data_IF_893637136765
#
_entry.id   IF_893637136765
#
_cell.length_a   1.000
_cell.length_b   1.000
_cell.length_c   1.000
_cell.angle_alpha   90.00
_cell.angle_beta   90.00
_cell.angle_gamma   90.00
#
_symmetry.space_group_name_H-M   'P 1'
#
loop_
_entity.id
_entity.type
_entity.pdbx_description
1 polymer ?
#
# COMPACT_ATOMS: atom_id res chain seq x y z
N UNK A 1 1.14 -23.86 0.22
CA UNK A 1 0.86 -22.51 0.24
C UNK A 1 -0.54 -21.69 0.61
N UNK A 2 -1.40 -22.80 -0.42
CA UNK A 2 -2.94 -22.21 0.22
C UNK A 2 -3.35 -22.18 1.37
N UNK A 3 -3.08 -23.52 1.97
CA UNK A 3 -3.29 -23.93 3.47
C UNK A 3 -2.74 -23.44 4.29
N UNK A 4 -1.76 -22.42 4.29
CA UNK A 4 -0.97 -21.84 5.03
C UNK A 4 -1.45 -20.78 5.18
N UNK A 5 -1.11 -19.89 4.21
CA UNK A 5 -2.03 -18.96 4.12
C UNK A 5 -3.67 -18.12 4.73
N UNK A 6 -4.58 -19.48 4.09
CA UNK A 6 -6.05 -19.80 4.95
C UNK A 6 -5.71 -19.80 5.85
N UNK A 7 -5.10 -20.66 6.80
CA UNK A 7 -4.79 -20.43 8.25
C UNK A 7 -4.29 -19.38 9.31
N UNK A 8 -3.31 -18.93 8.34
CA UNK A 8 -3.31 -17.45 8.85
C UNK A 8 -4.69 -16.21 8.71
N UNK A 9 -5.17 -16.61 7.91
CA UNK A 9 -6.54 -15.47 7.42
C UNK A 9 -7.52 -15.82 8.56
N UNK A 10 -7.32 -17.73 9.09
CA UNK A 10 -8.68 -18.31 10.01
C UNK A 10 -7.85 -17.85 11.02
N UNK A 11 -6.74 -17.13 11.59
CA UNK A 11 -6.37 -16.85 12.76
C UNK A 11 -7.81 -15.75 13.19
N UNK A 12 -7.91 -16.21 14.89
CA UNK A 12 -8.89 -15.82 15.53
C UNK A 12 -8.67 -14.21 15.73
N UNK A 13 -9.66 -13.07 15.91
CA UNK A 13 -9.47 -11.58 15.73
C UNK A 13 -8.95 -11.02 14.50
N UNK A 14 -7.99 -11.43 13.37
CA UNK A 14 -7.97 -11.21 12.48
C UNK A 14 -6.57 -10.69 12.48
N UNK A 15 -5.87 -11.34 13.23
CA UNK A 15 -4.14 -11.05 13.76
C UNK A 15 -3.48 -11.89 12.11
N UNK A 16 -3.68 -12.94 11.73
CA UNK A 16 -3.03 -13.03 10.38
C UNK A 16 -3.59 -12.29 9.71
N UNK A 17 -4.73 -11.62 9.08
CA UNK A 17 -5.15 -10.35 8.27
C UNK A 17 -3.86 -9.13 8.09
N UNK A 18 -3.83 -8.80 9.81
CA UNK A 18 -3.00 -7.88 10.03
C UNK A 18 -1.41 -7.66 9.60
N UNK A 19 -0.71 -9.41 9.93
CA UNK A 19 0.02 -9.28 9.17
C UNK A 19 0.60 -9.36 7.71
N UNK A 20 -0.43 -9.46 7.11
CA UNK A 20 -0.51 -10.08 5.41
C UNK A 20 -0.64 -8.50 5.01
N UNK A 21 -1.90 -7.78 5.32
CA UNK A 21 -1.80 -6.96 5.37
C UNK A 21 -0.40 -5.47 5.58
N UNK A 22 0.12 -5.35 6.35
CA UNK A 22 2.06 -5.07 6.58
C UNK A 22 2.76 -6.33 5.94
N UNK A 23 2.43 -6.91 5.50
CA UNK A 23 3.31 -7.55 4.28
C UNK A 23 3.32 -7.42 3.04
N UNK A 24 1.67 -7.30 2.84
CA UNK A 24 1.69 -7.38 1.37
C UNK A 24 2.65 -6.43 0.58
N UNK A 25 3.25 -5.08 1.04
CA UNK A 25 3.50 -4.03 0.07
C UNK A 25 5.31 -4.58 0.09
N UNK A 26 5.81 -5.20 1.03
CA UNK A 26 7.08 -5.88 0.55
C UNK A 26 6.70 -6.68 -0.47
N UNK A 27 5.84 -7.33 -0.62
CA UNK A 27 6.24 -8.48 -1.22
C UNK A 27 6.25 -7.64 -2.60
N UNK A 28 5.42 -6.74 -2.94
CA UNK A 28 5.53 -6.15 -3.73
C UNK A 28 6.57 -5.27 -4.49
N UNK A 29 7.19 -5.08 -3.51
CA UNK A 29 9.01 -4.91 -3.58
C UNK A 29 9.59 -5.68 -4.63
N UNK A 30 9.79 -6.97 -3.61
CA UNK A 30 10.25 -8.20 -4.08
C UNK A 30 9.54 -9.15 -5.31
N UNK A 31 8.28 -7.97 -6.06
CA UNK A 31 8.08 -8.92 -7.19
C UNK A 31 7.00 -10.23 -7.31
N UNK A 32 7.27 -10.27 -6.23
CA UNK A 32 6.49 -11.96 -6.16
C UNK A 32 5.04 -11.35 -5.53
N UNK A 33 4.35 -10.47 -5.45
CA UNK A 33 3.25 -10.32 -5.19
C UNK A 33 2.24 -10.98 -6.69
N UNK A 34 2.53 -10.88 -7.83
CA UNK A 34 1.42 -11.33 -9.12
C UNK A 34 1.39 -13.11 -8.66
N UNK A 35 2.13 -14.14 -8.00
CA UNK A 35 1.69 -15.23 -7.31
C UNK A 35 0.58 -15.34 -6.86
N UNK A 36 0.23 -14.46 -5.83
CA UNK A 36 -1.09 -13.92 -5.00
C UNK A 36 -2.33 -14.59 -5.84
N UNK A 37 -2.52 -14.13 -7.09
CA UNK A 37 -3.73 -14.49 -8.11
C UNK A 37 -4.18 -15.68 -8.42
N UNK A 38 -3.23 -16.61 -7.20
CA UNK A 38 -3.12 -18.48 -7.24
C UNK A 38 -4.06 -18.62 -6.57
N UNK A 39 -4.04 -17.43 -5.38
CA UNK A 39 -4.33 -17.70 -3.94
C UNK A 39 -5.75 -17.41 -4.25
N UNK A 40 -6.36 -16.07 -4.79
CA UNK A 40 -7.61 -15.70 -5.28
C UNK A 40 -8.26 -17.00 -6.11
N UNK A 41 -8.09 -17.24 -7.21
CA UNK A 41 -8.46 -18.47 -7.77
C UNK A 41 -8.75 -19.48 -7.37
N UNK A 42 -7.88 -20.12 -5.86
CA UNK A 42 -7.78 -21.24 -5.20
C UNK A 42 -9.24 -20.76 -4.74
N UNK A 43 -9.30 -20.01 -3.98
CA UNK A 43 -10.42 -19.41 -2.99
C UNK A 43 -11.76 -19.30 -3.64
N UNK A 44 -11.48 -18.54 -4.81
CA UNK A 44 -12.89 -18.58 -5.58
C UNK A 44 -13.79 -19.96 -6.00
N UNK A 45 -12.62 -20.85 -6.72
CA UNK A 45 -13.06 -21.92 -6.75
C UNK A 45 -13.64 -23.00 -5.73
N UNK A 46 -12.97 -22.60 -4.63
CA UNK A 46 -13.57 -23.72 -3.17
C UNK A 46 -14.44 -22.98 -2.63
N UNK A 47 -14.76 -21.40 -2.28
CA UNK A 47 -15.39 -20.63 -1.62
C UNK A 47 -16.53 -20.00 -2.20
N UNK A 48 -16.34 -19.79 -4.12
CA UNK A 48 -17.08 -19.17 -4.44
C UNK A 48 -16.96 -17.26 -3.99
N UNK A 49 -15.95 -16.88 -3.09
CA UNK A 49 -15.36 -15.68 -2.71
C UNK A 49 -13.95 -16.09 -2.36
N UNK A 50 -13.13 -14.61 -3.06
CA UNK A 50 -11.61 -14.57 -2.26
C UNK A 50 -11.55 -13.76 -1.27
N UNK A 51 -11.09 -14.02 -0.26
CA UNK A 51 -10.94 -13.22 1.21
C UNK A 51 -9.29 -12.01 1.11
N UNK A 52 -8.58 -12.47 -0.12
CA UNK A 52 -7.52 -12.07 0.45
C UNK A 52 -7.17 -10.65 -1.06
N UNK A 53 -8.40 -10.63 -1.77
CA UNK A 53 -8.49 -9.21 -2.66
C UNK A 53 -8.64 -8.54 -1.92
N UNK A 54 -9.64 -8.61 -1.34
CA UNK A 54 -9.84 -6.64 0.62
C UNK A 54 -8.47 -6.69 0.64
N UNK A 55 -7.38 -7.70 1.03
CA UNK A 55 -6.00 -7.55 1.85
C UNK A 55 -5.48 -6.52 1.03
N UNK A 56 -5.09 -7.06 -0.05
CA UNK A 56 -4.69 -6.32 -0.95
C UNK A 56 -4.76 -4.97 -1.60
N UNK A 57 -5.89 -5.44 -1.87
CA UNK A 57 -6.75 -3.63 -1.96
C UNK A 57 -6.50 -2.85 -1.10
N UNK A 58 -6.54 -2.98 0.57
CA UNK A 58 -6.42 -2.22 1.52
C UNK A 58 -4.86 -1.80 1.87
N UNK A 59 -4.34 -2.90 1.71
CA UNK A 59 -2.15 -2.20 1.20
C UNK A 59 -1.96 -1.74 0.16
N UNK A 60 -2.70 -1.65 -1.07
CA UNK A 60 -2.35 -0.96 -1.78
C UNK A 60 -2.71 0.62 -1.71
N UNK A 61 -4.11 0.64 -1.28
CA UNK A 61 -4.78 2.00 -0.93
C UNK A 61 -4.09 2.64 0.47
N UNK A 62 -3.67 2.38 1.45
CA UNK A 62 -2.81 2.47 2.14
C UNK A 62 -1.30 3.18 1.56
N UNK A 63 -0.78 2.39 0.97
CA UNK A 63 0.47 2.93 0.29
C UNK A 63 0.06 4.47 -0.60
N UNK A 64 -1.24 4.66 -1.23
CA UNK A 64 -1.38 5.58 -1.78
C UNK A 64 -1.68 6.93 -0.51
N UNK A 65 -1.89 6.37 0.45
CA UNK A 65 -2.91 7.68 1.57
C UNK A 65 -1.11 7.93 2.14
N UNK A 66 0.17 7.00 2.06
CA UNK A 66 1.51 7.53 2.38
C UNK A 66 1.65 8.48 1.65
N UNK A 67 1.73 7.93 0.53
CA UNK A 67 2.27 8.82 -0.93
C UNK A 67 1.30 10.66 -0.82
N UNK A 68 -0.13 10.29 -0.51
CA UNK A 68 -0.34 11.62 -0.65
C UNK A 68 -0.05 12.87 0.75
N UNK A 69 -0.08 12.11 1.65
CA UNK A 69 0.73 12.72 2.75
C UNK A 69 1.95 13.39 2.83
N UNK A 70 2.96 12.41 1.94
CA UNK A 70 4.13 13.00 1.36
C UNK A 70 3.87 14.33 0.51
N UNK A 71 3.08 13.51 -0.39
CA UNK A 71 2.93 15.33 -1.44
C UNK A 71 2.22 16.33 -1.19
N UNK A 72 1.26 16.28 -0.39
CA UNK A 72 0.88 17.83 0.83
C UNK A 72 1.82 18.19 1.73
N UNK A 73 3.05 17.71 1.94
CA UNK A 73 3.65 17.68 3.03
C UNK A 73 5.17 18.28 2.77
N UNK A 74 5.23 18.06 1.42
CA UNK A 74 6.96 18.44 0.60
C UNK A 74 6.35 20.05 0.02
N UNK A 75 7.54 21.04 -0.21
CA UNK A 75 7.50 22.11 -0.65
C UNK A 75 8.38 21.79 -2.04
N UNK A 76 8.98 20.95 -2.24
CA UNK A 76 9.91 20.34 -3.26
C UNK A 76 8.72 20.01 -4.32
N UNK A 77 8.40 20.85 -5.36
CA UNK A 77 7.90 21.01 -6.33
C UNK A 77 7.81 19.88 -7.30
N UNK A 78 9.29 19.09 -7.41
CA UNK A 78 9.48 18.13 -8.24
C UNK A 78 8.71 16.90 -7.41
N UNK A 79 9.06 16.68 -6.01
CA UNK A 79 8.60 15.65 -5.23
C UNK A 79 7.06 15.64 -5.37
N UNK A 80 6.35 16.85 -5.41
CA UNK A 80 4.83 17.20 -5.42
C UNK A 80 4.22 16.24 -6.24
N UNK A 81 4.83 17.14 -8.15
CA UNK A 81 4.33 16.62 -9.23
C UNK A 81 4.49 15.06 -9.55
N UNK A 82 5.21 14.25 -8.99
CA UNK A 82 5.12 13.19 -9.12
C UNK A 82 4.48 12.29 -7.95
N UNK A 83 4.13 13.01 -6.84
CA UNK A 83 3.90 12.18 -5.63
C UNK A 83 2.53 12.59 -6.16
N UNK A 84 1.81 13.59 -6.33
CA UNK A 84 -0.23 13.74 -6.10
C UNK A 84 -0.31 12.41 -7.49
N UNK A 85 -0.15 12.16 -8.50
CA UNK A 85 -0.10 11.52 -9.62
C UNK A 85 -0.22 9.94 -9.29
N UNK A 86 0.94 9.63 -8.53
CA UNK A 86 1.67 8.35 -7.81
C UNK A 86 0.40 7.86 -6.81
N UNK A 87 -0.05 8.91 -5.99
CA UNK A 87 -0.91 8.72 -4.69
C UNK A 87 -2.37 8.18 -5.67
N UNK A 88 -2.61 8.53 -6.91
CA UNK A 88 -3.65 8.48 -7.67
C UNK A 88 -4.55 7.24 -7.69
N UNK A 89 -3.23 7.08 -8.34
CA UNK A 89 -2.62 5.63 -9.58
C UNK A 89 -3.01 4.50 -8.07
N UNK A 90 -2.14 4.87 -6.73
CA UNK A 90 -1.95 3.45 -6.24
C UNK A 90 -3.64 3.59 -5.60
N UNK A 91 -4.32 4.36 -5.75
CA UNK A 91 -5.90 4.34 -5.00
C UNK A 91 -6.68 3.36 -6.44
N UNK A 92 -6.17 3.21 -7.41
CA UNK A 92 -6.99 2.80 -8.56
C UNK A 92 -6.05 1.33 -8.54
N UNK A 93 -5.11 0.97 -7.83
CA UNK A 93 -4.68 -0.31 -7.88
C UNK A 93 -2.97 -0.63 -8.14
N UNK A 94 -3.05 0.65 -8.92
CA UNK A 94 -1.22 0.41 -9.21
C UNK A 94 -0.52 1.12 -8.17
N UNK A 95 0.22 0.50 -7.37
CA UNK A 95 0.90 0.97 -6.64
C UNK A 95 2.40 1.39 -7.01
N UNK A 96 3.12 0.71 -7.95
CA UNK A 96 4.35 0.46 -8.05
C UNK A 96 4.83 2.27 -7.81
N UNK A 97 4.11 3.35 -9.08
CA UNK A 97 4.75 4.45 -9.09
C UNK A 97 4.89 5.24 -7.47
N UNK A 98 3.58 4.58 -6.57
CA UNK A 98 4.09 5.16 -5.20
C UNK A 98 5.30 4.93 -4.25
N UNK A 99 5.20 3.40 -4.32
CA UNK A 99 6.26 2.40 -3.91
C UNK A 99 7.43 3.26 -3.95
N UNK A 100 7.67 2.76 -5.21
CA UNK A 100 9.13 3.09 -6.00
C UNK A 100 9.69 4.91 -6.10
N UNK A 101 8.94 5.22 -6.79
CA UNK A 101 8.68 6.54 -6.78
C UNK A 101 8.75 7.51 -5.84
N UNK A 102 7.90 7.27 -4.60
CA UNK A 102 8.10 8.17 -3.43
C UNK A 102 8.28 7.25 -2.30
N UNK A 103 7.66 6.31 -1.97
CA UNK A 103 7.22 5.72 -0.50
C UNK A 103 8.66 5.40 -0.12
N UNK A 104 9.54 4.36 -0.92
CA UNK A 104 10.22 3.50 -0.97
C UNK A 104 12.09 4.93 -0.52
N UNK A 105 12.18 5.96 -1.67
CA UNK A 105 12.91 6.67 -1.63
C UNK A 105 13.05 7.45 -0.10
N UNK A 106 11.94 7.92 0.44
CA UNK A 106 11.96 8.44 2.22
C UNK A 106 11.74 7.06 2.77
N UNK A 107 11.71 5.99 2.94
CA UNK A 107 11.72 4.66 3.51
C UNK A 107 10.55 4.86 4.57
N UNK A 108 10.63 5.47 5.26
CA UNK A 108 9.59 6.01 6.63
C UNK A 108 7.36 5.74 6.06
N UNK A 109 7.84 6.60 5.07
CA UNK A 109 6.45 6.64 4.47
C UNK A 109 5.76 5.15 3.62
N UNK A 110 6.85 4.40 3.41
CA UNK A 110 6.42 2.92 2.99
C UNK A 110 6.23 2.17 4.61
N UNK A 111 7.05 2.36 5.63
CA UNK A 111 6.74 1.38 6.61
C UNK A 111 5.23 2.34 6.97
N UNK A 112 5.01 3.09 7.04
CA UNK A 112 3.60 4.05 7.61
C UNK A 112 2.63 3.28 6.43
N UNK A 113 2.53 3.21 5.28
CA UNK A 113 2.37 2.83 4.13
C UNK A 113 1.61 1.30 4.49
N UNK A 114 2.28 0.38 4.74
CA UNK A 114 2.70 -1.44 5.87
C UNK A 114 1.48 -1.16 6.75
N UNK A 115 1.93 -0.42 8.03
CA UNK A 115 1.04 -0.64 8.69
C UNK A 115 -0.40 0.26 8.46
N UNK A 116 -0.92 0.63 7.82
CA UNK A 116 -1.95 1.43 7.35
C UNK A 116 -2.54 0.76 6.74
N UNK A 117 -2.22 -0.44 5.82
CA UNK A 117 -2.36 -1.38 5.14
C UNK A 117 -3.13 -2.65 6.30
N UNK A 118 -2.22 -2.56 7.28
CA UNK A 118 -2.37 -3.79 8.26
C UNK A 118 -3.99 -3.45 9.07
N UNK A 119 -3.97 -2.08 9.39
CA UNK A 119 -5.61 -1.74 10.11
C UNK A 119 -6.56 -2.04 8.70
N UNK A 120 -6.27 -1.52 7.71
CA UNK A 120 -7.71 -1.81 6.81
C UNK A 120 -7.87 -3.35 6.35
N UNK A 121 -6.73 -4.20 6.09
CA UNK A 121 -6.80 -5.76 6.09
C UNK A 121 -7.22 -6.55 7.45
N UNK A 122 -6.74 -5.95 8.53
CA UNK A 122 -7.82 -6.08 10.04
C UNK A 122 -9.19 -6.16 9.95
N UNK A 123 -9.40 -4.87 9.17
CA UNK A 123 -11.16 -4.35 9.44
C UNK A 123 -11.42 -5.54 8.14
N UNK A 124 -11.39 -5.87 6.84
CA UNK A 124 -11.67 -6.64 5.87
C UNK A 124 -12.25 -7.92 6.79
N UNK A 125 -10.82 -8.38 7.38
CA UNK A 125 -11.10 -9.66 7.85
C UNK A 125 -11.91 -10.07 9.22
N UNK A 126 -12.72 -8.92 10.05
CA UNK A 126 -13.56 -8.67 10.95
C UNK A 126 -14.23 -8.64 10.37
N UNK A 127 -15.09 -7.93 9.55
CA UNK A 127 -16.44 -7.83 8.51
C UNK A 127 -16.45 -9.01 7.51
N UNK A 128 -15.57 -9.91 7.98
CA UNK A 128 -15.33 -11.13 6.55
C UNK A 128 -15.84 -10.44 5.26
N UNK A 129 -15.07 -9.83 4.54
CA UNK A 129 -15.17 -9.12 3.67
C UNK A 129 -14.64 -9.69 2.23
N UNK A 130 -15.41 -10.51 1.84
CA UNK A 130 -15.15 -11.84 0.65
C UNK A 130 -15.39 -10.80 -1.02
N UNK A 131 -14.48 -10.79 -1.65
CA UNK A 131 -14.69 -10.41 -3.10
C UNK A 131 -15.20 -11.50 -3.92
N UNK A 132 -15.72 -11.26 -5.11
CA UNK A 132 -16.59 -12.44 -5.65
C UNK A 132 -15.89 -12.72 -7.34
N UNK A 133 -14.71 -11.65 -7.25
CA UNK A 133 -13.58 -12.13 -8.51
C UNK A 133 -12.21 -11.39 -8.22
N UNK A 134 -11.29 -11.48 -8.84
CA UNK A 134 -10.01 -11.18 -8.93
C UNK A 134 -9.86 -10.40 -10.01
N UNK A 135 -8.55 -9.49 -9.90
CA UNK A 135 -7.57 -8.83 -10.96
C UNK A 135 -7.77 -7.49 -10.51
N UNK A 136 -8.74 -6.94 -9.85
CA UNK A 136 -8.82 -5.34 -9.70
C UNK A 136 -8.72 -5.12 -8.19
N UNK A 137 -8.03 -4.33 -7.82
CA UNK A 137 -7.65 -3.33 -6.56
C UNK A 137 -8.26 -1.97 -6.24
N UNK A 138 -7.98 -1.36 -5.32
CA UNK A 138 -8.09 0.14 -4.92
C UNK A 138 -9.23 0.40 -5.02
N UNK A 139 -10.02 1.81 -5.75
CA UNK A 139 -10.93 2.20 -5.75
C UNK A 139 -12.21 1.19 -6.44
N UNK A 140 -11.49 0.30 -7.64
CA UNK A 140 -12.45 -0.13 -8.44
C UNK A 140 -12.89 -2.00 -7.98
N UNK A 141 -12.25 -1.94 -7.06
CA UNK A 141 -12.31 -3.57 -5.93
C UNK A 141 -13.36 -3.13 -5.42
N UNK A 142 -14.23 -2.70 -4.95
CA UNK A 142 -15.82 -2.17 -4.61
C UNK A 142 -16.53 -2.88 -5.63
N UNK A 143 -16.39 -2.84 -6.97
CA UNK A 143 -17.30 -3.68 -8.21
C UNK A 143 -17.18 -5.27 -7.76
N UNK A 144 -16.29 -6.03 -7.19
CA UNK A 144 -15.90 -7.32 -6.72
C UNK A 144 -16.39 -7.49 -4.92
N UNK A 145 -16.93 -6.49 -4.34
CA UNK A 145 -17.15 -6.27 -3.34
C UNK A 145 -18.38 -6.06 -2.95
N UNK A 146 -19.55 -6.30 -3.86
CA UNK A 146 -20.76 -5.33 -3.94
C UNK A 146 -21.60 -6.53 -3.09
N UNK A 147 -21.53 -7.70 -2.77
CA UNK A 147 -22.06 -8.68 -1.46
C UNK A 147 -22.08 -7.43 -0.26
N UNK A 148 -20.83 -6.56 0.30
CA UNK A 148 -20.55 -5.50 1.60
C UNK A 148 -20.06 -4.10 1.24
N UNK A 149 -20.70 -3.37 0.10
CA UNK A 149 -20.32 -2.20 -0.59
C UNK A 149 -19.48 -1.02 0.57
N UNK A 150 -19.90 -1.27 1.53
CA UNK A 150 -20.10 -0.06 2.75
C UNK A 150 -18.68 -0.54 3.56
N UNK A 151 -18.66 -2.22 3.93
CA UNK A 151 -17.35 -2.82 4.89
C UNK A 151 -16.36 -2.32 3.46
N UNK A 152 -16.37 -2.47 2.28
CA UNK A 152 -15.62 -1.80 1.41
C UNK A 152 -14.84 -0.31 1.29
N UNK A 153 -16.13 0.49 1.30
CA UNK A 153 -15.29 2.09 1.43
C UNK A 153 -15.39 2.31 3.30
N UNK A 154 -15.26 1.77 4.49
CA UNK A 154 -15.37 1.50 5.72
C UNK A 154 -13.70 1.48 5.68
N UNK A 155 -13.01 -0.37 4.99
CA UNK A 155 -12.48 -0.49 4.85
C UNK A 155 -11.00 0.58 4.17
N UNK A 156 -11.49 0.60 3.25
CA UNK A 156 -10.88 2.02 2.34
C UNK A 156 -10.41 3.52 3.27
N UNK A 157 -11.21 3.82 3.85
CA UNK A 157 -10.95 5.17 4.55
C UNK A 157 -10.34 4.68 6.19
N UNK A 158 -10.35 3.47 6.25
CA UNK A 158 -9.45 3.17 7.45
C UNK A 158 -8.14 3.03 6.85
N UNK A 159 -7.60 2.39 5.87
CA UNK A 159 -6.20 1.92 5.50
C UNK A 159 -5.84 3.10 4.53
N UNK A 160 -6.63 3.75 3.83
CA UNK A 160 -5.92 5.06 3.46
C UNK A 160 -5.57 6.65 4.39
N UNK A 161 -6.52 6.57 5.60
CA UNK A 161 -6.74 7.43 6.67
C UNK A 161 -5.14 7.16 7.93
N UNK A 162 -5.61 5.65 8.23
CA UNK A 162 -4.44 5.49 9.11
C UNK A 162 -2.78 5.45 8.25
N UNK A 163 -2.52 5.18 7.56
CA UNK A 163 -1.28 5.37 6.68
C UNK A 163 -1.16 6.62 6.19
N UNK A 164 -2.35 7.67 5.81
CA UNK A 164 -2.05 9.34 5.85
C UNK A 164 -1.67 9.86 6.59
N UNK A 165 -2.63 9.74 7.91
CA UNK A 165 -2.18 10.63 9.42
C UNK A 165 -0.84 9.92 10.21
N UNK A 166 -0.34 8.65 9.90
CA UNK A 166 0.63 8.14 10.66
C UNK A 166 2.17 8.49 9.41
N UNK A 167 1.76 8.51 8.44
CA UNK A 167 2.83 9.63 7.29
C UNK A 167 3.15 11.22 7.56
N UNK A 168 2.00 11.69 7.72
CA UNK A 168 2.12 12.92 8.13
C UNK A 168 2.35 13.22 9.64
N UNK A 169 2.24 12.37 10.58
CA UNK A 169 2.88 12.48 11.92
C UNK A 169 4.36 12.04 11.87
N UNK A 170 4.58 11.21 11.39
CA UNK A 170 5.98 10.38 11.85
C UNK A 170 6.67 10.45 10.45
N UNK A 171 5.94 9.70 9.40
CA UNK A 171 6.66 9.38 7.85
C UNK A 171 7.54 10.88 7.16
N UNK A 172 7.45 11.80 7.39
CA UNK A 172 7.97 12.56 6.40
C UNK A 172 7.89 14.07 6.72
N UNK A 173 9.27 14.70 6.96
CA UNK A 173 10.01 15.78 7.55
C UNK A 173 10.78 16.23 6.33
N UNK A 174 10.79 17.55 5.57
CA UNK A 174 10.87 17.96 4.47
C UNK A 174 12.61 18.32 4.83
N UNK A 175 12.91 18.07 5.99
CA UNK A 175 14.26 18.77 6.14
C UNK A 175 15.69 17.65 5.31
N UNK A 176 15.26 16.70 5.18
CA UNK A 176 15.92 15.53 4.65
C UNK A 176 16.24 15.36 3.03
N UNK A 177 15.41 16.43 2.50
CA UNK A 177 15.64 16.40 0.75
C UNK A 177 16.97 17.61 0.56
N UNK A 178 16.97 18.64 1.55
CA UNK A 178 18.28 19.13 1.34
C UNK A 178 19.42 18.99 1.25
N UNK A 179 19.54 18.48 2.44
CA UNK A 179 21.07 17.76 2.70
C UNK A 179 21.87 16.42 1.72
N UNK A 180 20.61 15.69 1.63
CA UNK A 180 20.86 14.57 0.32
C UNK A 180 21.44 15.54 -0.75
N UNK A 181 20.75 16.43 -1.78
CA UNK A 181 20.91 16.67 -3.04
C UNK A 181 22.04 17.81 -2.60
N UNK A 182 22.43 18.66 -1.61
CA UNK A 182 23.59 19.09 -1.58
C UNK A 182 25.03 18.35 -1.66
N UNK A 183 24.69 16.81 -0.94
CA UNK A 183 25.75 15.96 -0.69
C UNK A 183 25.80 15.27 -1.83
N UNK A 184 24.39 15.11 -2.85
CA UNK A 184 25.11 14.88 -4.31
C UNK A 184 25.48 15.71 -5.19
N UNK A 185 25.18 17.04 -5.17
CA UNK A 185 26.23 18.20 -5.85
C UNK A 185 27.31 18.53 -5.39
N UNK A 186 27.25 18.10 -3.87
CA UNK A 186 29.41 18.47 -3.69
C UNK A 186 29.80 17.42 -3.95
N UNK A 187 29.10 15.98 -4.40
CA UNK A 187 30.12 14.81 -4.88
C UNK A 187 30.12 15.26 -6.92
N UNK A 188 29.54 15.81 -7.43
CA UNK A 188 29.21 15.71 -8.30
C UNK A 188 30.30 17.04 -9.11
N UNK A 189 30.45 18.07 -8.24
CA UNK A 189 31.40 19.28 -8.42
C UNK A 189 32.64 18.88 -8.58
N UNK A 190 33.20 18.12 -7.23
CA UNK A 190 34.51 17.82 -7.15
C UNK A 190 35.10 16.52 -8.09
N UNK A 191 34.46 15.76 -9.19
CA UNK A 191 34.40 15.14 -10.06
C UNK A 191 34.86 15.87 -11.41
N UNK A 192 34.12 16.98 -11.57
CA UNK A 192 34.61 17.89 -12.90
C UNK A 192 36.14 18.50 -12.65
N UNK A 193 36.08 18.92 -11.61
CA UNK A 193 37.68 19.59 -11.39
C UNK A 193 38.95 18.92 -11.25
N UNK A 194 39.07 17.29 -11.31
CA UNK A 194 40.19 17.00 -11.80
C UNK A 194 40.14 16.41 -13.34
N UNK A 195 39.47 16.65 -14.16
CA UNK A 195 40.53 16.75 -15.38
C UNK A 195 41.09 17.48 -16.07
#
# INVERSE_FOLDING_TARGET
>A
LLNGIQWLIALPFGIGSFIMGAFYAPTVVAGVHHMYTIIDLGQLSKFGVTYWLPLASAANIAQGGATLAVALKTKDQKIKSMAVPSALSACMGITEPAIFGVNLRFGKPFVMGCIGGAFGALFASVTGLGATGTGVTGIFGILLCLNNPVSYILMFVIAFGAAFVLTWLFGYKDTNVSEKTESVEAVGDKSTTEK
#
